data_IF_280065466863
#
_entry.id   IF_280065466863
#
_cell.length_a   1.000
_cell.length_b   1.000
_cell.length_c   1.000
_cell.angle_alpha   90.00
_cell.angle_beta   90.00
_cell.angle_gamma   90.00
#
_symmetry.space_group_name_H-M   'P 1'
#
loop_
_entity.id
_entity.type
_entity.pdbx_description
1 polymer ?
#
# COMPACT_ATOMS: atom_id res chain seq x y z
N UNK A 1 -64.32 -49.10 -64.12
CA UNK A 1 -63.32 -48.11 -63.28
C UNK A 1 -62.94 -48.52 -62.31
N UNK A 2 -61.37 -48.61 -62.34
CA UNK A 2 -60.21 -49.25 -61.10
C UNK A 2 -59.68 -47.82 -60.56
N UNK A 3 -60.10 -48.22 -59.47
CA UNK A 3 -59.38 -46.93 -58.46
C UNK A 3 -58.31 -47.77 -57.43
N UNK A 4 -57.22 -47.33 -57.76
CA UNK A 4 -55.80 -47.35 -56.64
C UNK A 4 -56.08 -47.18 -55.63
N UNK A 5 -56.35 -48.14 -54.56
CA UNK A 5 -55.72 -47.98 -53.60
C UNK A 5 -54.47 -47.38 -52.67
N UNK A 6 -54.49 -46.39 -51.41
CA UNK A 6 -53.16 -45.86 -51.42
C UNK A 6 -52.48 -46.77 -50.16
N UNK A 7 -51.26 -46.91 -50.79
CA UNK A 7 -50.32 -47.67 -49.28
C UNK A 7 -49.59 -46.83 -48.21
N UNK A 8 -49.47 -47.31 -47.44
CA UNK A 8 -49.09 -46.52 -46.17
C UNK A 8 -48.01 -47.43 -45.82
N UNK A 9 -46.76 -46.59 -46.06
CA UNK A 9 -45.45 -47.49 -45.44
C UNK A 9 -44.79 -46.61 -44.04
N UNK A 10 -44.78 -47.43 -42.91
CA UNK A 10 -44.58 -47.21 -41.63
C UNK A 10 -42.73 -46.63 -41.79
N UNK A 11 -43.17 -45.90 -40.89
CA UNK A 11 -42.25 -44.78 -40.56
C UNK A 11 -41.56 -46.17 -38.91
N UNK A 12 -39.70 -45.92 -39.07
CA UNK A 12 -39.20 -47.35 -38.33
C UNK A 12 -38.95 -46.17 -37.39
N UNK A 13 -39.90 -46.53 -36.13
CA UNK A 13 -39.11 -46.17 -34.64
C UNK A 13 -38.18 -46.73 -34.08
N UNK A 14 -36.89 -45.61 -33.87
CA UNK A 14 -35.20 -45.91 -33.18
C UNK A 14 -35.55 -45.60 -31.99
N UNK A 15 -35.70 -46.68 -31.28
CA UNK A 15 -35.06 -47.17 -29.94
C UNK A 15 -33.56 -46.83 -29.69
N UNK A 16 -33.55 -46.28 -28.69
CA UNK A 16 -32.20 -45.81 -27.91
C UNK A 16 -31.28 -47.05 -27.06
N UNK A 17 -30.43 -47.41 -27.70
CA UNK A 17 -29.38 -48.13 -27.32
C UNK A 17 -28.30 -47.79 -26.32
N UNK A 18 -27.76 -49.01 -25.33
CA UNK A 18 -27.47 -48.40 -24.30
C UNK A 18 -25.48 -48.33 -24.14
N UNK A 19 -24.83 -47.46 -24.51
CA UNK A 19 -23.34 -47.01 -23.65
C UNK A 19 -22.29 -48.37 -24.11
N UNK A 20 -21.64 -48.12 -24.95
CA UNK A 20 -19.71 -48.00 -24.01
C UNK A 20 -19.18 -46.91 -24.43
N UNK A 21 -18.97 -46.27 -23.52
CA UNK A 21 -17.69 -45.06 -23.38
C UNK A 21 -16.43 -45.63 -23.55
N UNK A 22 -15.64 -45.11 -24.73
CA UNK A 22 -14.27 -45.79 -24.72
C UNK A 22 -13.40 -44.17 -24.33
N UNK A 23 -12.58 -44.18 -23.09
CA UNK A 23 -11.85 -43.32 -22.65
C UNK A 23 -10.41 -43.28 -23.21
N UNK A 24 -10.00 -42.79 -24.13
CA UNK A 24 -8.56 -43.14 -24.38
C UNK A 24 -8.06 -42.23 -23.43
N UNK A 25 -6.94 -42.63 -22.33
CA UNK A 25 -6.01 -41.83 -21.78
C UNK A 25 -4.81 -41.63 -22.80
N UNK A 26 -4.58 -41.34 -23.36
CA UNK A 26 -3.10 -41.11 -24.16
C UNK A 26 -2.19 -39.96 -22.67
N UNK A 27 -1.67 -40.22 -21.72
CA UNK A 27 -0.64 -39.74 -21.44
C UNK A 27 0.85 -39.46 -21.98
N UNK A 28 0.60 -38.78 -23.33
CA UNK A 28 1.69 -38.15 -23.76
C UNK A 28 2.64 -37.25 -22.75
N UNK A 29 3.27 -37.80 -22.09
CA UNK A 29 4.39 -36.44 -21.56
C UNK A 29 5.81 -36.15 -22.67
N UNK A 30 5.44 -34.81 -23.23
CA UNK A 30 6.12 -34.15 -24.26
C UNK A 30 6.60 -33.62 -23.11
N UNK A 31 8.19 -33.96 -22.18
CA UNK A 31 8.90 -33.20 -21.45
C UNK A 31 9.92 -32.03 -22.57
N UNK A 32 9.68 -31.10 -22.82
CA UNK A 32 10.67 -31.12 -23.94
C UNK A 32 11.99 -30.09 -23.30
N UNK A 33 13.37 -30.77 -23.57
CA UNK A 33 14.11 -30.47 -23.12
C UNK A 33 15.05 -29.44 -23.88
N UNK A 34 14.71 -28.75 -23.65
CA UNK A 34 15.64 -27.51 -24.74
C UNK A 34 17.03 -27.10 -24.10
N UNK A 35 18.04 -28.00 -24.98
CA UNK A 35 18.79 -28.38 -24.64
C UNK A 35 19.88 -26.87 -25.84
N UNK A 36 20.07 -26.00 -25.35
CA UNK A 36 20.98 -24.66 -25.49
C UNK A 36 22.59 -25.40 -26.08
N UNK A 37 22.28 -25.60 -27.11
CA UNK A 37 24.44 -25.94 -28.19
C UNK A 37 24.66 -24.40 -27.76
N UNK A 38 25.92 -23.69 -27.28
CA UNK A 38 26.63 -22.46 -27.49
C UNK A 38 27.17 -22.92 -28.56
N UNK A 39 27.20 -22.66 -29.39
CA UNK A 39 28.28 -22.27 -30.78
C UNK A 39 29.17 -20.82 -30.45
N UNK A 40 30.09 -21.42 -30.21
CA UNK A 40 31.41 -20.55 -29.72
C UNK A 40 32.06 -20.53 -31.03
N UNK A 41 31.54 -19.29 -31.84
CA UNK A 41 33.01 -18.79 -33.24
C UNK A 41 33.76 -17.73 -32.57
N UNK A 42 34.89 -18.12 -31.79
CA UNK A 42 36.02 -17.32 -31.68
C UNK A 42 37.12 -16.90 -32.65
N UNK A 43 36.95 -15.68 -33.29
CA UNK A 43 37.79 -14.84 -33.90
C UNK A 43 38.70 -14.76 -32.87
N UNK A 44 39.96 -15.33 -32.80
CA UNK A 44 41.19 -15.00 -32.90
C UNK A 44 41.69 -13.53 -33.14
N UNK A 45 42.46 -12.64 -32.50
CA UNK A 45 43.29 -12.01 -33.24
C UNK A 45 44.37 -12.04 -32.36
N UNK A 46 45.43 -12.45 -31.79
CA UNK A 46 46.65 -12.57 -31.26
C UNK A 46 47.62 -11.30 -31.54
N UNK A 47 47.18 -10.67 -30.21
CA UNK A 47 48.27 -9.34 -29.33
C UNK A 47 49.02 -9.86 -28.27
N UNK A 48 49.76 -10.59 -28.11
CA UNK A 48 51.02 -10.89 -27.36
C UNK A 48 51.45 -9.96 -26.52
N UNK A 49 51.28 -9.72 -24.68
CA UNK A 49 52.16 -9.29 -23.97
C UNK A 49 51.87 -9.98 -22.93
N UNK A 50 53.34 -10.48 -22.51
CA UNK A 50 53.60 -10.78 -20.94
C UNK A 50 53.17 -10.25 -19.60
N UNK A 51 52.52 -11.13 -18.41
CA UNK A 51 53.09 -11.86 -17.10
C UNK A 51 53.36 -10.74 -16.41
N UNK A 52 52.68 -10.99 -15.36
CA UNK A 52 52.96 -10.71 -13.74
C UNK A 52 52.34 -12.06 -12.81
N UNK A 53 52.78 -12.64 -12.13
CA UNK A 53 52.28 -13.83 -11.71
C UNK A 53 52.47 -13.46 -10.43
N UNK A 54 51.93 -14.50 -9.13
CA UNK A 54 51.96 -14.55 -7.81
C UNK A 54 50.39 -14.04 -6.70
N UNK A 55 49.85 -14.41 -5.90
CA UNK A 55 49.85 -15.77 -5.30
C UNK A 55 48.04 -15.63 -4.58
N UNK A 56 47.84 -16.86 -4.22
CA UNK A 56 46.71 -17.13 -3.30
C UNK A 56 47.23 -17.05 -1.78
N UNK A 57 47.01 -16.72 -0.75
CA UNK A 57 47.00 -16.49 0.74
C UNK A 57 45.83 -17.03 1.21
N UNK A 58 44.89 -17.85 1.63
CA UNK A 58 43.98 -18.30 2.69
C UNK A 58 44.78 -17.91 3.80
N UNK A 59 44.12 -17.00 4.94
CA UNK A 59 44.59 -17.19 6.44
C UNK A 59 43.64 -16.31 7.44
N UNK A 60 42.59 -17.14 7.76
CA UNK A 60 41.72 -16.64 8.91
C UNK A 60 42.34 -15.74 10.08
N UNK A 61 41.83 -14.32 10.39
CA UNK A 61 42.14 -13.99 11.12
C UNK A 61 40.69 -13.42 12.48
N UNK A 62 40.27 -13.98 13.15
CA UNK A 62 39.45 -13.13 14.26
C UNK A 62 40.01 -12.37 14.85
N UNK A 63 39.02 -11.20 14.87
CA UNK A 63 39.30 -10.44 16.18
C UNK A 63 38.37 -9.37 16.55
N UNK A 64 37.94 -10.06 17.63
CA UNK A 64 36.40 -9.12 18.39
C UNK A 64 37.31 -7.45 18.86
N UNK A 65 36.10 -6.58 18.47
CA UNK A 65 36.31 -5.66 19.41
C UNK A 65 34.78 -4.85 19.85
N UNK A 66 34.92 -4.89 21.44
CA UNK A 66 33.82 -4.19 21.79
C UNK A 66 33.96 -2.30 21.81
N UNK A 67 33.00 -1.79 21.03
CA UNK A 67 32.92 -0.21 21.36
C UNK A 67 32.04 0.02 22.45
N UNK A 68 32.64 0.29 24.16
CA UNK A 68 31.31 0.98 24.80
C UNK A 68 31.70 2.33 24.89
N UNK A 69 30.98 3.36 24.72
CA UNK A 69 30.83 4.59 24.60
C UNK A 69 30.27 4.54 26.30
N UNK A 70 31.69 5.62 26.88
CA UNK A 70 30.43 6.37 28.28
C UNK A 70 30.58 7.77 28.15
N UNK A 71 28.73 7.87 28.65
CA UNK A 71 28.76 9.31 28.84
C UNK A 71 28.70 9.66 30.32
N UNK A 72 29.44 10.47 30.67
CA UNK A 72 29.87 10.98 32.18
C UNK A 72 29.10 12.17 32.82
N UNK A 73 28.16 11.51 33.87
CA UNK A 73 27.39 12.99 34.31
C UNK A 73 28.11 14.13 34.81
N UNK A 74 27.88 15.47 34.82
CA UNK A 74 28.17 16.43 35.61
C UNK A 74 27.64 16.68 36.65
N UNK A 75 28.28 17.01 37.74
CA UNK A 75 28.57 17.30 39.24
C UNK A 75 29.14 18.81 39.70
N UNK A 76 28.52 19.78 40.07
CA UNK A 76 29.34 20.97 40.62
C UNK A 76 28.65 21.11 41.83
N UNK A 77 29.63 21.19 42.83
CA UNK A 77 29.85 21.75 43.80
C UNK A 77 29.49 23.30 44.73
N UNK A 78 28.93 23.27 46.01
CA UNK A 78 28.78 23.89 46.84
C UNK A 78 29.09 25.10 46.73
N UNK A 79 28.85 26.84 46.96
CA UNK A 79 29.15 28.06 47.32
C UNK A 79 29.16 27.95 48.81
N UNK A 80 29.75 28.62 50.01
CA UNK A 80 29.37 28.48 50.68
C UNK A 80 30.14 30.16 50.65
N UNK A 81 29.59 31.74 51.61
CA UNK A 81 29.83 32.42 52.10
C UNK A 81 28.78 32.95 53.29
N UNK A 82 29.80 33.05 54.46
CA UNK A 82 28.30 33.58 55.75
C UNK A 82 28.76 35.20 55.80
N UNK A 83 27.69 35.70 56.37
CA UNK A 83 27.56 37.14 56.73
C UNK A 83 26.42 36.95 57.89
N UNK A 84 27.14 37.26 59.17
CA UNK A 84 26.63 37.56 60.28
C UNK A 84 26.05 38.89 60.13
N UNK A 85 24.75 38.97 61.21
CA UNK A 85 25.05 40.31 62.28
C UNK A 85 23.67 41.19 62.12
N UNK A 86 22.91 41.27 63.15
CA UNK A 86 22.32 41.30 64.54
C UNK A 86 20.86 41.16 64.50
N UNK A 87 20.69 40.44 65.81
CA UNK A 87 19.27 40.20 66.54
C UNK A 87 18.86 41.57 67.16
N UNK A 88 17.63 41.50 67.00
CA UNK A 88 16.80 42.32 67.98
C UNK A 88 14.88 42.00 67.91
N UNK A 89 14.78 41.19 68.83
CA UNK A 89 13.38 41.27 69.43
C UNK A 89 13.22 42.40 70.28
N UNK A 90 11.96 42.93 70.41
CA UNK A 90 10.77 42.26 70.96
C UNK A 90 9.25 42.55 70.09
N UNK A 91 7.94 41.91 70.24
CA UNK A 91 7.57 41.90 71.41
C UNK A 91 5.99 40.69 71.14
N UNK A 92 5.48 40.16 72.10
CA UNK A 92 4.33 39.70 71.71
C UNK A 92 3.36 40.42 72.32
N UNK A 93 2.11 40.50 71.45
CA UNK A 93 0.88 41.22 71.80
C UNK A 93 -0.11 40.12 70.86
N UNK A 94 -1.03 39.77 71.23
CA UNK A 94 -2.12 39.10 70.71
C UNK A 94 -3.16 40.08 70.51
N UNK A 95 -3.88 40.10 69.09
CA UNK A 95 -4.83 40.92 68.93
C UNK A 95 -5.78 39.53 67.83
N UNK A 96 -6.77 39.18 68.63
CA UNK A 96 -7.92 38.64 68.13
C UNK A 96 -8.53 39.95 67.24
N UNK A 97 -8.59 39.10 65.69
CA UNK A 97 -9.37 39.88 64.67
C UNK A 97 -10.04 39.25 64.09
N UNK A 98 -11.37 38.47 64.18
CA UNK A 98 -11.62 37.88 63.15
C UNK A 98 -12.12 37.95 61.64
N UNK A 99 -10.76 37.97 60.95
CA UNK A 99 -10.70 38.33 59.56
C UNK A 99 -11.97 37.18 58.75
N UNK A 100 -13.28 37.66 58.65
CA UNK A 100 -13.75 36.58 57.70
C UNK A 100 -13.36 36.47 56.30
N UNK A 101 -13.06 34.99 56.79
CA UNK A 101 -12.99 34.49 55.25
C UNK A 101 -14.02 34.78 54.24
N UNK A 102 -13.65 35.42 53.13
CA UNK A 102 -14.14 35.47 52.05
C UNK A 102 -15.36 33.77 51.69
N UNK A 103 -16.49 34.17 51.98
CA UNK A 103 -17.07 32.91 51.59
C UNK A 103 -17.06 32.51 50.17
N UNK A 104 -16.13 31.73 49.65
CA UNK A 104 -15.91 31.29 48.28
C UNK A 104 -17.39 31.72 47.60
N UNK A 105 -17.89 32.79 47.11
CA UNK A 105 -19.62 32.61 45.97
C UNK A 105 -19.46 31.38 44.73
N UNK A 106 -20.17 30.16 45.75
CA UNK A 106 -20.13 29.30 44.44
C UNK A 106 -20.94 29.58 43.77
N UNK A 107 -20.45 29.88 42.63
CA UNK A 107 -20.96 30.49 41.20
C UNK A 107 -22.34 29.04 41.06
N UNK A 108 -23.02 28.92 40.91
CA UNK A 108 -23.89 27.99 40.90
C UNK A 108 -23.45 26.92 39.96
N UNK A 109 -23.00 25.78 40.16
CA UNK A 109 -22.58 24.51 39.19
C UNK A 109 -23.59 24.52 38.74
N UNK A 110 -23.38 25.21 37.04
CA UNK A 110 -24.13 24.19 36.01
C UNK A 110 -24.93 23.05 36.07
N UNK A 111 -25.87 22.35 36.24
CA UNK A 111 -25.95 20.99 36.79
C UNK A 111 -25.41 20.15 35.58
N UNK A 112 -24.05 19.55 36.23
CA UNK A 112 -23.36 18.71 35.32
C UNK A 112 -23.38 17.44 35.61
N UNK A 113 -24.59 16.95 34.45
CA UNK A 113 -24.70 15.67 34.26
C UNK A 113 -23.95 14.52 34.85
N UNK A 114 -24.00 13.21 35.21
CA UNK A 114 -23.48 12.04 35.89
C UNK A 114 -21.95 11.95 35.07
N UNK A 115 -22.08 11.72 33.41
CA UNK A 115 -21.32 11.32 32.24
C UNK A 115 -21.00 12.25 31.74
N UNK A 116 -19.79 12.74 31.75
CA UNK A 116 -19.64 14.15 30.64
C UNK A 116 -18.30 14.42 30.86
N UNK A 117 -17.80 14.17 29.55
CA UNK A 117 -16.39 14.16 28.73
C UNK A 117 -15.75 16.18 28.53
N UNK A 118 -14.55 15.72 28.92
CA UNK A 118 -14.21 17.60 28.37
C UNK A 118 -12.64 16.83 27.54
N UNK A 119 -13.05 17.53 26.35
CA UNK A 119 -11.92 17.22 25.50
C UNK A 119 -10.69 17.67 25.85
N UNK A 120 -9.48 17.34 25.93
CA UNK A 120 -8.06 18.35 26.25
C UNK A 120 -7.45 18.24 25.14
N UNK A 121 -7.15 17.99 24.33
CA UNK A 121 -6.45 17.23 23.44
C UNK A 121 -6.20 16.51 22.68
N UNK A 122 -5.53 16.45 21.20
CA UNK A 122 -5.39 15.11 20.81
C UNK A 122 -3.57 15.17 21.20
N UNK A 123 -3.36 13.81 21.67
CA UNK A 123 -2.09 13.66 22.30
C UNK A 123 -1.18 13.51 20.87
N UNK A 124 -1.93 12.30 19.89
CA UNK A 124 -1.01 11.90 18.89
C UNK A 124 -1.93 12.23 17.51
N UNK A 125 -1.62 12.11 16.12
CA UNK A 125 -1.98 12.43 15.13
C UNK A 125 -3.37 13.21 15.34
N UNK A 126 -2.57 15.17 14.65
CA UNK A 126 -3.20 15.90 14.81
C UNK A 126 -4.40 15.86 13.79
N UNK A 127 -5.36 16.56 13.67
CA UNK A 127 -6.80 16.63 12.58
C UNK A 127 -5.93 17.12 11.13
N UNK A 128 -6.10 16.11 10.42
CA UNK A 128 -5.86 16.28 9.16
C UNK A 128 -4.41 15.92 8.83
N UNK A 129 -3.55 15.25 9.88
CA UNK A 129 -2.59 14.40 9.35
C UNK A 129 -2.73 13.56 8.40
N UNK A 130 -1.95 13.73 7.80
CA UNK A 130 -1.24 12.49 6.21
C UNK A 130 -0.60 11.28 6.60
N UNK A 131 -1.18 10.08 6.09
CA UNK A 131 -0.58 8.65 6.19
C UNK A 131 -0.80 8.60 4.52
N UNK A 132 -0.17 6.94 4.37
CA UNK A 132 -0.06 6.59 3.43
C UNK A 132 -1.20 5.31 3.11
N UNK A 133 -1.41 5.11 2.44
CA UNK A 133 -2.44 3.93 2.44
C UNK A 133 -2.36 2.95 2.87
N UNK A 134 -3.07 2.32 3.52
CA UNK A 134 -3.10 1.25 4.18
C UNK A 134 -2.14 0.83 5.91
N UNK A 135 -1.40 2.11 6.24
CA UNK A 135 -0.67 2.41 7.09
C UNK A 135 -1.29 1.91 8.41
N UNK A 136 -0.95 1.69 9.24
CA UNK A 136 -1.21 1.67 10.32
C UNK A 136 -0.86 3.00 11.27
N UNK A 137 -1.50 3.36 12.31
CA UNK A 137 -1.02 4.59 13.13
C UNK A 137 -1.64 4.23 14.50
N UNK A 138 -1.37 4.95 15.33
CA UNK A 138 -1.82 4.99 16.98
C UNK A 138 -2.49 6.22 17.23
N UNK A 139 -3.51 6.97 17.55
CA UNK A 139 -4.07 7.58 17.94
C UNK A 139 -4.71 7.69 19.59
N UNK A 140 -3.90 8.66 19.95
CA UNK A 140 -4.13 9.15 21.15
C UNK A 140 -5.19 10.56 21.94
N UNK A 141 -6.26 10.10 22.23
CA UNK A 141 -6.72 11.07 23.15
C UNK A 141 -6.59 11.63 24.60
N UNK A 142 -6.54 12.50 24.86
CA UNK A 142 -6.67 13.01 26.27
C UNK A 142 -8.10 13.68 27.02
N UNK A 143 -8.83 12.73 27.90
CA UNK A 143 -10.00 13.66 27.67
C UNK A 143 -10.30 13.44 29.20
N UNK A 144 -11.10 14.62 29.59
CA UNK A 144 -11.11 14.82 31.11
C UNK A 144 -12.79 14.31 31.57
N UNK A 145 -12.72 13.74 33.25
CA UNK A 145 -13.93 13.19 33.45
C UNK A 145 -15.02 14.66 33.86
N UNK A 146 -15.39 15.67 33.38
CA UNK A 146 -16.04 16.72 33.94
C UNK A 146 -17.31 16.60 33.92
N UNK A 147 -17.95 15.56 34.38
CA UNK A 147 -19.14 15.00 35.10
C UNK A 147 -18.77 14.38 36.90
N UNK A 148 -19.94 13.90 37.23
CA UNK A 148 -20.37 13.77 38.90
C UNK A 148 -20.04 12.63 39.25
N UNK A 149 -20.31 11.36 38.37
CA UNK A 149 -20.22 9.79 38.54
C UNK A 149 -18.75 9.73 37.94
N UNK A 150 -17.58 8.32 38.23
CA UNK A 150 -16.63 8.12 38.41
C UNK A 150 -16.76 7.27 37.25
N UNK A 151 -16.03 7.36 35.94
CA UNK A 151 -16.07 6.12 34.66
C UNK A 151 -15.73 5.25 35.06
N UNK A 152 -16.69 3.82 34.73
CA UNK A 152 -15.79 2.59 34.90
C UNK A 152 -15.06 2.00 33.62
N UNK A 153 -14.21 0.57 34.09
CA UNK A 153 -13.51 0.02 32.78
C UNK A 153 -14.68 -1.03 32.55
N UNK A 154 -15.55 -0.76 32.99
CA UNK A 154 -17.24 -1.52 31.96
C UNK A 154 -17.48 -0.87 31.05
N UNK A 155 -17.20 0.96 31.00
CA UNK A 155 -17.64 1.32 29.83
C UNK A 155 -16.83 1.21 29.03
N UNK A 156 -17.53 1.90 27.64
CA UNK A 156 -17.26 1.27 25.93
C UNK A 156 -16.70 2.41 25.14
N UNK A 157 -15.78 3.10 24.78
CA UNK A 157 -16.03 3.90 23.43
C UNK A 157 -16.00 3.13 22.18
N UNK A 158 -17.50 3.92 21.61
CA UNK A 158 -18.10 3.20 20.58
C UNK A 158 -17.77 4.47 19.52
N UNK A 159 -18.00 3.59 18.34
CA UNK A 159 -18.19 4.70 16.79
C UNK A 159 -19.51 5.36 16.58
N UNK A 160 -19.85 6.43 16.24
CA UNK A 160 -20.90 7.03 16.66
C UNK A 160 -21.35 7.43 15.57
N UNK A 161 -20.52 8.13 14.68
CA UNK A 161 -20.15 7.76 13.36
C UNK A 161 -19.24 7.69 12.34
N UNK A 162 -19.20 7.91 11.02
CA UNK A 162 -18.36 8.32 9.98
C UNK A 162 -17.09 6.66 10.45
N UNK A 163 -15.62 7.02 9.57
CA UNK A 163 -15.26 6.20 9.45
C UNK A 163 -14.61 5.21 10.24
N UNK A 164 -15.00 3.99 10.96
CA UNK A 164 -13.73 3.16 11.88
C UNK A 164 -12.18 3.25 11.64
N UNK A 165 -12.03 3.19 10.42
CA UNK A 165 -10.38 3.45 9.83
C UNK A 165 -9.34 2.00 10.75
N UNK A 166 -10.09 0.79 11.54
CA UNK A 166 -9.92 -0.28 11.41
C UNK A 166 -9.58 -0.34 12.95
N UNK A 167 -10.53 0.86 13.59
CA UNK A 167 -10.61 0.82 14.92
C UNK A 167 -11.80 0.06 15.79
N UNK A 168 -10.91 -0.15 17.25
CA UNK A 168 -11.83 -1.89 17.38
C UNK A 168 -12.60 -0.89 18.60
N UNK A 169 -13.99 -1.07 17.79
CA UNK A 169 -15.52 -0.49 18.59
C UNK A 169 -15.51 -1.44 19.56
N UNK A 170 -15.96 -0.35 20.66
CA UNK A 170 -16.99 -1.01 22.31
C UNK A 170 -15.42 -1.13 22.69
N UNK A 171 -14.05 -0.59 22.24
CA UNK A 171 -13.21 -0.55 23.39
C UNK A 171 -13.53 -0.11 24.74
N UNK A 172 -13.13 -1.20 25.76
CA UNK A 172 -13.34 -0.84 27.87
C UNK A 172 -12.06 0.46 27.93
N UNK A 173 -12.60 1.35 28.63
CA UNK A 173 -11.92 2.21 29.47
C UNK A 173 -10.67 1.12 29.84
N UNK A 174 -9.19 1.96 30.26
CA UNK A 174 -8.05 1.12 30.88
C UNK A 174 -7.83 0.78 32.34
N UNK A 175 -8.65 1.97 32.62
CA UNK A 175 -9.15 2.47 34.14
C UNK A 175 -10.40 3.41 34.56
N UNK A 176 -10.08 3.06 35.80
CA UNK A 176 -11.54 4.07 36.46
C UNK A 176 -10.96 5.38 36.01
N UNK A 177 -11.93 6.61 35.99
CA UNK A 177 -11.68 8.06 35.88
C UNK A 177 -12.39 8.69 36.98
N UNK A 178 -12.45 8.97 37.76
CA UNK A 178 -12.87 9.43 38.87
C UNK A 178 -13.14 11.69 38.20
N UNK A 179 -14.09 11.91 38.81
CA UNK A 179 -14.30 13.27 38.25
C UNK A 179 -13.12 14.18 38.44
N UNK A 180 -13.05 15.07 37.98
CA UNK A 180 -11.89 16.05 37.34
C UNK A 180 -10.55 15.45 36.66
N UNK A 181 -10.21 14.20 36.94
CA UNK A 181 -9.28 13.50 36.19
C UNK A 181 -9.33 13.21 34.87
N UNK A 182 -7.61 12.74 34.62
CA UNK A 182 -7.40 12.79 32.93
C UNK A 182 -7.25 11.19 32.35
N UNK A 183 -7.97 10.86 31.72
CA UNK A 183 -7.36 9.24 30.85
C UNK A 183 -6.71 9.86 29.51
N UNK A 184 -5.61 9.23 28.98
CA UNK A 184 -4.74 8.83 27.74
C UNK A 184 -5.90 7.44 26.88
N UNK A 185 -6.92 7.85 26.47
CA UNK A 185 -7.28 6.62 25.11
C UNK A 185 -6.68 6.61 23.98
N UNK A 186 -5.67 5.15 24.00
CA UNK A 186 -5.08 4.67 22.63
C UNK A 186 -5.91 3.98 22.03
N UNK A 187 -5.71 4.07 20.68
CA UNK A 187 -6.24 2.86 19.81
C UNK A 187 -5.76 3.05 18.48
N UNK A 188 -5.68 1.98 18.04
CA UNK A 188 -4.60 1.78 16.92
C UNK A 188 -5.58 1.37 15.95
N UNK A 189 -5.30 2.53 14.80
CA UNK A 189 -6.00 2.42 13.71
C UNK A 189 -5.17 2.05 12.03
N UNK A 190 -6.14 1.72 11.30
CA UNK A 190 -5.49 1.63 9.81
C UNK A 190 -5.69 2.49 8.62
N UNK A 191 -4.78 3.45 8.19
CA UNK A 191 -5.41 4.48 7.15
C UNK A 191 -6.45 3.86 5.97
N UNK A 192 -7.48 4.30 5.38
CA UNK A 192 -8.14 3.24 4.48
C UNK A 192 -7.07 3.25 2.95
N UNK A 193 -7.54 2.72 2.07
CA UNK A 193 -6.88 2.36 1.01
C UNK A 193 -6.87 3.17 -0.09
N UNK A 194 -8.16 4.23 -0.31
CA UNK A 194 -8.44 4.99 -1.22
C UNK A 194 -8.06 6.36 -0.76
N UNK A 195 -7.33 6.75 -1.21
CA UNK A 195 -7.36 8.36 -1.31
C UNK A 195 -8.18 9.03 -0.68
N UNK A 196 -8.07 9.99 0.03
CA UNK A 196 -9.47 11.22 0.50
C UNK A 196 -9.16 11.43 1.95
N UNK A 197 -10.43 12.24 2.50
CA UNK A 197 -10.05 12.72 3.98
C UNK A 197 -11.22 11.99 4.78
N UNK A 198 -11.12 10.77 6.00
CA UNK A 198 -11.47 10.31 6.48
C UNK A 198 -11.64 11.29 7.76
N UNK A 199 -13.18 10.86 8.95
CA UNK A 199 -13.17 10.93 10.13
C UNK A 199 -14.19 10.10 10.54
N UNK A 200 -13.39 9.39 11.78
CA UNK A 200 -14.43 8.64 12.74
C UNK A 200 -15.17 9.63 14.02
N UNK A 201 -16.16 9.58 14.85
CA UNK A 201 -16.44 10.36 15.40
C UNK A 201 -17.03 9.03 16.61
N UNK A 202 -16.20 9.35 17.78
CA UNK A 202 -16.56 8.96 18.80
C UNK A 202 -17.21 9.05 19.97
N UNK A 203 -17.41 8.17 20.92
CA UNK A 203 -18.20 9.25 22.10
C UNK A 203 -18.07 7.82 23.09
N UNK A 204 -18.51 7.59 24.51
CA UNK A 204 -18.43 6.49 25.30
C UNK A 204 -19.72 6.33 25.95
N UNK A 205 -19.65 5.23 26.27
CA UNK A 205 -21.27 4.35 26.30
C UNK A 205 -21.06 3.96 27.94
N UNK A 206 -21.90 3.90 28.48
CA UNK A 206 -22.06 3.41 30.06
C UNK A 206 -22.60 2.21 30.28
N UNK A 207 -22.63 1.68 31.43
CA UNK A 207 -23.41 0.31 31.90
C UNK A 207 -24.91 0.32 31.74
N UNK A 208 -25.59 1.68 31.72
CA UNK A 208 -26.11 1.65 31.36
C UNK A 208 -27.08 1.70 29.93
N UNK A 209 -26.27 1.99 29.19
CA UNK A 209 -26.46 1.98 27.48
C UNK A 209 -26.32 3.42 27.42
N UNK A 210 -26.57 4.67 28.20
CA UNK A 210 -26.53 5.87 27.61
C UNK A 210 -24.99 6.51 27.27
N UNK A 211 -25.22 7.01 26.13
CA UNK A 211 -23.92 7.66 25.48
C UNK A 211 -23.87 9.05 25.96
N UNK A 212 -21.98 9.68 25.98
CA UNK A 212 -22.49 10.58 26.55
C UNK A 212 -20.62 11.51 25.72
N UNK A 213 -20.60 12.61 25.69
CA UNK A 213 -19.56 13.46 24.92
C UNK A 213 -19.35 14.52 25.65
N UNK A 214 -18.49 15.99 24.70
CA UNK A 214 -18.41 16.85 24.99
C UNK A 214 -18.83 18.28 24.94
N UNK A 215 -19.93 18.47 25.97
CA UNK A 215 -20.64 19.70 25.95
C UNK A 215 -21.98 19.73 27.08
N UNK A 216 -22.42 20.94 27.33
CA UNK A 216 -23.51 20.76 28.25
C UNK A 216 -24.95 20.14 28.09
N UNK A 217 -24.51 19.60 27.20
CA UNK A 217 -25.58 18.45 26.76
C UNK A 217 -24.98 17.08 26.18
N UNK A 218 -23.87 16.86 27.02
CA UNK A 218 -23.44 15.88 26.73
C UNK A 218 -22.87 14.83 25.84
N UNK A 219 -23.16 15.40 24.51
CA UNK A 219 -23.49 14.45 23.26
C UNK A 219 -22.74 15.32 22.11
N UNK A 220 -21.66 15.23 22.29
CA UNK A 220 -20.65 16.05 20.80
C UNK A 220 -19.46 14.37 21.28
N UNK A 221 -19.21 13.98 19.91
CA UNK A 221 -17.93 12.83 19.67
C UNK A 221 -17.03 13.94 20.30
N UNK A 222 -15.45 13.36 20.15
CA UNK A 222 -14.28 13.07 20.06
C UNK A 222 -14.20 12.55 18.80
N UNK A 223 -13.13 12.65 18.10
CA UNK A 223 -12.87 12.59 16.74
C UNK A 223 -11.03 11.85 16.58
N UNK A 224 -11.12 11.15 15.31
CA UNK A 224 -10.18 11.25 14.69
C UNK A 224 -10.09 11.59 12.85
N UNK A 225 -9.33 12.78 12.49
CA UNK A 225 -9.60 13.21 11.12
C UNK A 225 -8.01 12.68 10.22
N UNK A 226 -8.52 12.01 9.27
CA UNK A 226 -6.83 11.63 8.65
C UNK A 226 -7.04 12.32 7.03
N UNK A 227 -5.81 12.40 6.49
CA UNK A 227 -6.25 12.06 5.13
C UNK A 227 -4.96 11.10 4.53
N UNK A 228 -5.64 10.72 3.98
CA UNK A 228 -4.55 9.41 3.07
C UNK A 228 -4.46 10.12 1.78
N UNK A 229 -3.03 9.92 1.27
CA UNK A 229 -2.57 10.33 0.26
C UNK A 229 -1.18 9.46 -0.33
N UNK A 230 -1.01 8.71 -1.41
CA UNK A 230 0.12 8.30 -1.85
C UNK A 230 1.46 9.19 -1.90
N UNK A 231 2.52 8.41 -1.32
CA UNK A 231 3.85 8.90 -0.54
C UNK A 231 4.13 9.24 -2.18
N UNK A 232 4.81 10.56 -2.88
CA UNK A 232 5.31 11.50 -3.63
C UNK A 232 6.15 10.54 -4.39
N UNK A 233 6.12 9.90 -5.69
CA UNK A 233 7.35 9.04 -6.52
C UNK A 233 8.54 10.28 -6.51
N UNK A 234 9.45 10.52 -5.76
CA UNK A 234 10.05 11.13 -5.62
C UNK A 234 11.70 10.64 -6.13
N UNK A 235 12.06 10.83 -7.16
CA UNK A 235 13.04 10.51 -8.14
C UNK A 235 12.84 10.14 -9.72
N UNK A 236 11.06 9.94 -9.65
CA UNK A 236 10.36 9.51 -10.26
C UNK A 236 10.57 11.00 -11.59
N UNK A 237 11.49 10.28 -12.79
CA UNK A 237 11.71 11.07 -14.13
C UNK A 237 10.60 10.63 -15.64
N UNK A 238 10.09 9.56 -15.38
CA UNK A 238 8.75 9.43 -16.26
C UNK A 238 8.01 8.18 -15.53
N UNK A 239 6.78 8.71 -15.51
CA UNK A 239 5.48 8.07 -14.65
C UNK A 239 4.41 7.00 -16.10
N UNK A 240 4.48 5.97 -16.37
CA UNK A 240 4.20 5.19 -17.46
C UNK A 240 2.19 5.01 -17.49
N UNK A 241 1.85 5.26 -16.44
CA UNK A 241 0.92 4.60 -15.39
C UNK A 241 -0.12 6.15 -15.72
N UNK A 242 0.47 7.28 -15.06
CA UNK A 242 0.51 9.16 -15.50
C UNK A 242 0.22 9.11 -16.84
N UNK A 243 0.66 8.93 -18.05
CA UNK A 243 1.04 8.98 -19.26
C UNK A 243 -0.11 7.69 -19.89
N UNK A 244 -0.39 6.82 -19.53
CA UNK A 244 -0.68 5.59 -20.00
C UNK A 244 -1.91 6.38 -21.30
N UNK A 245 -2.65 6.46 -21.49
CA UNK A 245 -3.31 7.49 -22.55
C UNK A 245 -2.81 8.33 -23.02
N UNK A 246 -1.54 8.87 -22.87
CA UNK A 246 -0.62 9.63 -23.93
C UNK A 246 0.16 8.34 -24.65
N UNK A 247 0.40 7.23 -24.47
CA UNK A 247 1.14 6.36 -25.25
C UNK A 247 -0.59 6.14 -26.34
N UNK A 248 0.13 5.08 -27.57
CA UNK A 248 -0.76 5.01 -28.16
C UNK A 248 -1.06 3.07 -28.07
N UNK A 249 -1.96 2.91 -28.00
CA UNK A 249 -2.44 1.22 -27.57
C UNK A 249 -2.86 0.59 -28.68
N UNK A 250 -2.21 -0.31 -29.06
CA UNK A 250 -2.72 -1.43 -29.92
C UNK A 250 -2.70 -2.76 -29.69
N UNK A 251 -3.33 -3.51 -30.39
CA UNK A 251 -3.46 -5.07 -30.93
C UNK A 251 -3.38 -5.74 -31.49
N UNK A 252 -3.67 -7.10 -32.06
CA UNK A 252 -3.69 -7.49 -33.91
C UNK A 252 -5.61 -6.64 -34.44
N UNK A 253 -6.29 -6.39 -33.18
CA UNK A 253 -7.56 -5.70 -34.04
C UNK A 253 -7.19 -4.30 -34.64
N UNK A 254 -5.96 -3.68 -33.99
CA UNK A 254 -5.69 -2.37 -34.70
C UNK A 254 -5.73 -1.30 -33.20
N UNK A 255 -5.69 0.02 -32.90
CA UNK A 255 -5.27 0.81 -31.98
C UNK A 255 -6.39 0.51 -30.92
N UNK A 256 -6.04 0.93 -29.66
CA UNK A 256 -7.34 0.47 -28.81
C UNK A 256 -7.31 2.27 -27.94
N UNK A 257 -8.57 2.35 -27.63
CA UNK A 257 -8.90 3.65 -26.65
C UNK A 257 -8.32 3.48 -25.47
N UNK A 258 -7.90 4.41 -24.35
CA UNK A 258 -7.43 4.87 -23.40
C UNK A 258 -8.27 5.91 -22.89
N UNK A 259 -8.70 5.42 -21.38
CA UNK A 259 -9.30 4.12 -20.75
C UNK A 259 -9.62 2.94 -22.18
N UNK A 260 -9.28 1.43 -21.46
CA UNK A 260 -10.20 0.59 -22.68
C UNK A 260 -11.83 0.01 -21.56
N UNK A 261 -12.27 -0.68 -22.05
CA UNK A 261 -13.28 -1.14 -21.45
C UNK A 261 -12.44 -2.53 -20.76
N UNK A 262 -13.01 -2.70 -19.27
CA UNK A 262 -12.93 -3.82 -18.66
C UNK A 262 -13.83 -5.06 -19.51
N UNK A 263 -12.73 -6.06 -19.78
CA UNK A 263 -12.93 -7.73 -20.11
C UNK A 263 -13.30 -7.31 -21.58
N UNK A 264 -12.68 -6.34 -22.23
CA UNK A 264 -13.18 -6.05 -23.97
C UNK A 264 -12.16 -7.44 -24.56
N UNK A 265 -12.30 -8.26 -25.17
CA UNK A 265 -11.34 -9.32 -25.97
C UNK A 265 -11.11 -8.69 -27.35
N UNK A 266 -10.94 -7.71 -27.54
CA UNK A 266 -10.30 -6.51 -28.05
C UNK A 266 -8.79 -6.50 -27.35
N UNK A 267 -8.67 -6.91 -26.25
CA UNK A 267 -8.29 -6.10 -25.30
C UNK A 267 -8.06 -4.72 -25.03
N UNK A 268 -7.42 -4.68 -23.47
CA UNK A 268 -7.82 -3.38 -22.91
C UNK A 268 -6.19 -2.80 -21.85
N UNK A 269 -6.57 -1.71 -21.83
CA UNK A 269 -5.47 -0.75 -20.21
C UNK A 269 -6.35 0.23 -19.60
N UNK A 270 -6.49 -0.05 -18.37
CA UNK A 270 -6.79 0.53 -17.47
C UNK A 270 -5.87 0.78 -16.04
N UNK A 271 -6.10 2.03 -15.76
CA UNK A 271 -5.45 2.94 -14.64
C UNK A 271 -5.93 2.16 -13.83
N UNK A 272 -5.47 1.72 -12.68
CA UNK A 272 -5.64 1.35 -11.15
C UNK A 272 -4.89 2.16 -9.59
N UNK A 273 -5.75 2.91 -9.21
CA UNK A 273 -5.18 3.71 -8.23
C UNK A 273 -5.02 2.56 -6.75
N UNK A 274 -5.51 1.09 -7.32
CA UNK A 274 -5.16 0.41 -6.11
C UNK A 274 -5.31 -0.79 -7.20
N UNK A 275 -4.00 -1.70 -6.82
CA UNK A 275 -3.67 -3.14 -7.34
C UNK A 275 -3.82 -4.10 -6.49
N UNK A 276 -4.37 -5.35 -6.68
CA UNK A 276 -4.10 -6.72 -6.16
C UNK A 276 -2.98 -7.51 -7.01
N UNK A 277 -2.29 -7.73 -5.77
CA UNK A 277 -1.03 -8.78 -6.54
C UNK A 277 -1.21 -9.84 -6.55
N UNK A 278 -0.52 -10.82 -6.94
CA UNK A 278 -1.56 -12.12 -7.15
C UNK A 278 -1.16 -13.04 -6.14
N UNK A 279 -0.09 -12.67 -5.03
CA UNK A 279 -0.69 -13.19 -3.43
C UNK A 279 -1.86 -12.77 -2.84
N UNK A 280 -2.60 -12.24 -3.46
CA UNK A 280 -3.58 -10.93 -2.59
C UNK A 280 -3.29 -9.84 -1.93
N UNK A 281 -1.77 -9.73 -1.75
CA UNK A 281 -1.97 -8.40 -1.21
C UNK A 281 -1.91 -7.09 -1.77
N UNK A 282 -2.60 -6.25 -1.63
CA UNK A 282 -2.90 -4.99 -2.05
C UNK A 282 -1.91 -3.92 -2.13
N UNK A 283 -1.42 -3.63 -2.69
CA UNK A 283 -0.94 -2.10 -3.01
C UNK A 283 -1.09 -1.09 -3.63
N UNK A 284 -1.21 0.03 -3.17
CA UNK A 284 -1.36 1.62 -3.66
C UNK A 284 -0.67 1.62 -4.12
N UNK A 285 0.10 1.66 -5.06
CA UNK A 285 0.93 2.10 -6.03
C UNK A 285 0.06 1.97 -7.24
N UNK A 286 0.25 3.15 -8.06
CA UNK A 286 -0.12 2.90 -9.40
C UNK A 286 -0.02 1.76 -10.15
N UNK A 287 -1.31 1.51 -10.51
CA UNK A 287 -1.40 -0.41 -11.17
C UNK A 287 -1.64 0.25 -12.66
N UNK A 288 -0.83 -0.18 -13.76
CA UNK A 288 -1.65 -0.15 -15.24
C UNK A 288 -2.06 -1.75 -15.93
N UNK A 289 -3.13 -2.18 -15.52
CA UNK A 289 -3.71 -3.42 -15.82
C UNK A 289 -3.93 -3.41 -17.52
N UNK A 290 -3.24 -4.10 -18.22
CA UNK A 290 -3.19 -3.96 -19.30
C UNK A 290 -3.58 -5.95 -19.94
N UNK A 291 -4.77 -6.24 -20.82
CA UNK A 291 -4.97 -7.52 -21.24
C UNK A 291 -4.98 -7.82 -22.86
N UNK A 292 -4.11 -8.60 -23.24
CA UNK A 292 -3.84 -8.87 -24.62
C UNK A 292 -5.22 -8.99 -25.23
N UNK A 293 -5.33 -9.01 -26.45
CA UNK A 293 -6.87 -9.25 -27.29
C UNK A 293 -7.01 -10.76 -27.23
N UNK A 294 -8.27 -11.34 -26.90
CA UNK A 294 -8.82 -12.97 -25.89
C UNK A 294 -8.41 -13.26 -27.55
N UNK A 295 -7.00 -14.01 -28.03
CA UNK A 295 -6.99 -14.96 -28.97
C UNK A 295 -5.78 -15.62 -28.44
N UNK A 296 -5.78 -17.27 -29.54
CA UNK A 296 -4.11 -17.83 -29.21
C UNK A 296 -3.12 -16.62 -29.49
N UNK A 297 -1.73 -16.23 -28.55
CA UNK A 297 -0.79 -15.78 -29.12
C UNK A 297 -1.12 -14.32 -29.39
N UNK A 298 -2.71 -13.78 -28.40
CA UNK A 298 -2.90 -12.65 -27.94
C UNK A 298 -1.85 -11.29 -27.96
N UNK A 299 -1.83 -10.35 -28.15
CA UNK A 299 -0.31 -9.46 -27.76
C UNK A 299 -1.62 -7.63 -27.13
N UNK A 300 -0.76 -7.25 -26.59
CA UNK A 300 -1.25 -5.37 -26.28
C UNK A 300 0.22 -4.81 -25.97
N UNK A 301 0.42 -3.77 -26.79
CA UNK A 301 1.27 -3.35 -26.63
C UNK A 301 1.02 -1.24 -26.89
N UNK A 302 2.00 -0.27 -25.92
CA UNK A 302 2.16 0.93 -25.78
C UNK A 302 3.57 1.39 -26.51
N UNK A 303 3.14 2.31 -27.28
CA UNK A 303 4.02 3.09 -27.55
C UNK A 303 3.88 4.23 -26.91
N UNK A 304 4.64 4.86 -25.97
CA UNK A 304 4.99 6.09 -25.15
C UNK A 304 5.22 7.12 -26.02
N UNK A 305 4.96 8.58 -25.53
CA UNK A 305 6.12 9.68 -26.08
C UNK A 305 7.21 9.51 -26.01
N UNK A 306 8.02 10.40 -26.31
CA UNK A 306 9.60 10.63 -26.72
C UNK A 306 10.17 10.90 -25.13
N UNK A 307 10.90 10.12 -24.06
CA UNK A 307 11.28 10.72 -23.11
C UNK A 307 12.98 10.65 -23.85
N UNK A 308 13.62 11.61 -23.01
CA UNK A 308 14.97 11.92 -23.09
C UNK A 308 15.50 10.93 -21.77
N UNK A 309 16.16 10.04 -22.09
CA UNK A 309 17.15 9.22 -21.16
C UNK A 309 18.53 10.03 -20.96
N UNK A 310 18.62 10.03 -19.80
CA UNK A 310 19.71 10.83 -18.76
C UNK A 310 20.70 9.74 -18.19
N UNK A 311 21.93 9.73 -17.83
CA UNK A 311 22.79 9.04 -17.24
C UNK A 311 22.26 8.42 -15.89
N UNK A 312 22.11 7.29 -15.35
CA UNK A 312 21.42 6.91 -14.01
C UNK A 312 19.84 6.95 -14.11
N UNK A 313 19.31 7.05 -14.99
CA UNK A 313 18.02 6.40 -15.16
C UNK A 313 17.87 4.86 -14.93
N UNK A 314 17.01 4.47 -14.15
CA UNK A 314 16.60 3.40 -14.49
C UNK A 314 15.08 2.91 -14.21
N UNK A 315 14.72 2.19 -15.38
CA UNK A 315 13.33 1.71 -15.50
C UNK A 315 12.74 0.83 -14.40
N UNK A 316 11.66 0.89 -13.44
CA UNK A 316 11.47 -0.13 -12.15
C UNK A 316 10.01 -0.36 -12.44
N UNK A 317 9.42 -1.40 -12.22
CA UNK A 317 8.24 -1.66 -12.07
C UNK A 317 8.34 -2.66 -11.57
N UNK A 318 7.00 -3.55 -10.84
CA UNK A 318 6.85 -4.48 -10.41
C UNK A 318 5.57 -5.54 -11.64
N UNK A 319 5.88 -6.56 -12.24
CA UNK A 319 5.40 -6.98 -12.79
C UNK A 319 4.46 -8.76 -11.69
N UNK A 320 3.39 -9.20 -12.35
CA UNK A 320 2.10 -10.43 -12.28
C UNK A 320 1.28 -9.93 -12.92
N UNK A 321 0.25 -11.04 -12.42
CA UNK A 321 -1.01 -11.44 -13.03
C UNK A 321 -1.92 -10.69 -11.63
N UNK A 322 -3.00 -10.04 -12.19
CA UNK A 322 -3.66 -9.68 -11.39
C UNK A 322 -4.20 -10.69 -10.37
N UNK A 323 -4.45 -9.92 -9.16
CA UNK A 323 -4.90 -10.94 -8.33
C UNK A 323 -6.04 -12.11 -8.28
N UNK A 324 -6.65 -13.02 -8.34
CA UNK A 324 -7.66 -13.73 -9.00
C UNK A 324 -7.46 -14.54 -10.08
N UNK A 325 -6.39 -13.66 -10.92
CA UNK A 325 -6.29 -14.11 -12.40
C UNK A 325 -5.93 -15.55 -12.98
N UNK A 326 -6.28 -16.33 -12.05
CA UNK A 326 -6.12 -17.76 -12.32
C UNK A 326 -5.27 -18.28 -13.73
N UNK A 327 -6.01 -18.26 -14.62
CA UNK A 327 -6.22 -18.42 -15.93
C UNK A 327 -4.20 -17.87 -16.50
N UNK A 328 -4.27 -16.64 -15.81
CA UNK A 328 -3.39 -15.80 -16.84
C UNK A 328 -2.09 -16.45 -16.72
N UNK A 329 -1.46 -16.60 -17.89
CA UNK A 329 -0.10 -16.66 -18.23
C UNK A 329 0.33 -15.63 -19.76
N UNK A 330 1.73 -14.95 -19.35
CA UNK A 330 1.56 -14.00 -20.14
C UNK A 330 3.53 -13.58 -20.42
N UNK A 331 3.74 -12.60 -21.18
CA UNK A 331 5.43 -12.54 -21.74
C UNK A 331 5.15 -11.30 -21.32
N UNK A 332 5.46 -10.36 -20.27
CA UNK A 332 5.62 -9.11 -20.06
C UNK A 332 7.29 -8.61 -21.41
N UNK A 333 7.36 -7.67 -21.70
CA UNK A 333 7.97 -6.65 -22.43
C UNK A 333 8.29 -5.38 -22.17
N UNK A 334 9.68 -4.85 -22.01
CA UNK A 334 9.74 -3.35 -21.89
C UNK A 334 10.83 -3.67 -23.04
N UNK A 335 10.63 -2.82 -24.22
CA UNK A 335 11.48 -2.31 -25.59
C UNK A 335 10.97 -1.27 -25.76
N UNK A 336 11.81 -0.91 -26.98
CA UNK A 336 12.42 0.79 -27.04
C UNK A 336 12.65 1.04 -28.26
N UNK A 337 12.00 2.36 -29.18
CA UNK A 337 12.13 2.47 -30.37
C UNK A 337 13.11 3.93 -30.15
N UNK A 338 14.31 4.38 -31.21
CA UNK A 338 14.74 5.29 -31.12
C UNK A 338 14.03 6.28 -32.26
N UNK A 339 14.71 7.40 -32.93
CA UNK A 339 14.35 7.83 -33.85
C UNK A 339 14.58 7.23 -35.88
N UNK A 340 14.90 6.10 -35.30
CA UNK A 340 15.46 5.41 -36.99
C UNK A 340 13.73 4.48 -36.96
N UNK A 341 12.53 4.37 -35.58
CA UNK A 341 11.37 4.23 -35.99
C UNK A 341 11.63 2.27 -35.59
N UNK A 342 13.04 1.57 -35.40
CA UNK A 342 12.94 0.45 -34.89
C UNK A 342 13.26 -0.05 -33.32
N UNK A 343 11.72 -0.76 -33.38
CA UNK A 343 11.50 -1.96 -31.95
C UNK A 343 12.85 -2.45 -31.99
N UNK A 344 13.41 -2.48 -30.73
CA UNK A 344 14.76 -3.06 -30.22
C UNK A 344 14.18 -3.49 -28.65
N UNK A 345 14.49 -4.79 -28.67
CA UNK A 345 14.26 -6.13 -27.61
C UNK A 345 15.32 -5.28 -26.38
N UNK A 346 14.58 -5.28 -25.33
CA UNK A 346 15.57 -5.00 -24.12
C UNK A 346 15.61 -5.45 -22.91
N UNK A 347 13.72 -6.28 -22.56
CA UNK A 347 13.77 -7.25 -21.23
C UNK A 347 12.39 -7.76 -21.51
N UNK A 348 12.74 -8.95 -21.18
CA UNK A 348 11.73 -9.99 -21.42
C UNK A 348 11.02 -10.20 -19.87
N UNK A 349 9.76 -11.00 -19.67
CA UNK A 349 9.55 -11.92 -18.09
C UNK A 349 8.64 -12.60 -17.93
N UNK A 350 8.39 -13.80 -18.58
CA UNK A 350 7.25 -14.76 -18.82
C UNK A 350 6.84 -15.16 -17.24
N UNK A 351 5.44 -14.82 -17.14
CA UNK A 351 4.80 -14.87 -15.98
C UNK A 351 3.31 -15.61 -16.14
N UNK A 352 2.70 -16.35 -14.95
CA UNK A 352 2.15 -17.27 -14.80
C UNK A 352 1.50 -17.15 -13.28
N UNK A 353 0.43 -17.51 -13.07
CA UNK A 353 -0.45 -16.93 -11.97
C UNK A 353 0.00 -18.15 -11.16
N UNK A 354 0.82 -18.32 -10.01
CA UNK A 354 1.40 -18.87 -9.23
C UNK A 354 1.85 -18.18 -7.89
N UNK A 355 1.41 -16.65 -7.56
CA UNK A 355 0.67 -16.82 -6.37
C UNK A 355 2.79 -15.79 -6.03
N UNK A 356 3.29 -15.67 -7.03
CA UNK A 356 4.51 -14.58 -6.59
C UNK A 356 4.56 -13.35 -7.56
N UNK A 357 5.40 -12.08 -7.21
CA UNK A 357 5.42 -10.93 -8.35
C UNK A 357 6.62 -10.93 -8.53
N UNK A 358 7.07 -10.27 -9.80
CA UNK A 358 8.34 -10.20 -10.13
C UNK A 358 8.76 -8.51 -10.30
N UNK A 359 9.79 -8.11 -9.22
CA UNK A 359 10.83 -6.80 -9.70
C UNK A 359 11.57 -6.33 -10.38
N UNK A 360 10.96 -5.50 -11.23
CA UNK A 360 11.55 -4.63 -12.53
C UNK A 360 12.88 -3.86 -11.97
N UNK A 361 14.14 -3.78 -12.42
CA UNK A 361 15.03 -2.71 -11.98
C UNK A 361 16.17 -2.56 -13.25
N UNK A 362 15.45 -1.72 -14.23
CA UNK A 362 16.72 -1.86 -15.50
C UNK A 362 17.60 -0.59 -15.95
N UNK A 363 18.79 -0.86 -16.52
CA UNK A 363 19.22 0.07 -15.93
C UNK A 363 19.47 0.75 -17.51
N UNK A 364 19.04 1.95 -17.59
CA UNK A 364 19.17 3.06 -18.93
C UNK A 364 20.14 3.52 -19.45
N UNK A 365 21.60 3.38 -18.53
CA UNK A 365 22.72 4.19 -19.55
C UNK A 365 22.91 3.92 -20.29
N UNK A 366 23.09 2.94 -21.06
CA UNK A 366 23.03 2.38 -22.44
C UNK A 366 22.51 2.98 -23.35
N UNK A 367 21.25 4.34 -23.07
CA UNK A 367 20.21 4.51 -23.83
C UNK A 367 20.73 6.38 -23.21
N UNK A 368 21.26 6.63 -22.81
CA UNK A 368 21.23 7.95 -22.36
C UNK A 368 21.85 9.14 -23.17
N UNK A 369 21.51 9.97 -22.95
CA UNK A 369 21.44 11.33 -24.34
C UNK A 369 20.46 11.05 -25.35
N UNK A 370 20.25 9.97 -25.84
CA UNK A 370 19.02 9.59 -26.63
C UNK A 370 17.50 10.07 -26.37
N UNK A 371 16.83 10.05 -27.46
CA UNK A 371 15.18 10.43 -27.22
C UNK A 371 14.89 8.99 -27.83
N UNK A 372 13.66 8.28 -26.89
CA UNK A 372 13.45 7.01 -26.46
C UNK A 372 11.99 7.26 -26.40
N UNK A 373 11.31 6.49 -27.50
CA UNK A 373 10.24 6.27 -26.83
C UNK A 373 9.89 4.75 -26.05
N UNK A 374 9.73 4.46 -25.39
CA UNK A 374 9.32 3.47 -24.40
C UNK A 374 8.18 2.09 -25.27
N UNK A 375 8.58 1.12 -25.03
CA UNK A 375 7.33 0.16 -25.64
C UNK A 375 7.25 -1.35 -24.81
N UNK A 376 5.80 -0.73 -24.16
CA UNK A 376 5.07 -1.81 -23.05
C UNK A 376 3.88 -2.81 -23.62
N UNK A 377 4.73 -4.11 -23.79
CA UNK A 377 4.46 -5.20 -25.03
C UNK A 377 3.70 -6.35 -24.01
N UNK A 378 2.51 -6.96 -23.71
CA UNK A 378 1.85 -8.17 -23.22
C UNK A 378 1.36 -8.94 -23.75
N UNK A 379 2.24 -10.06 -24.15
CA UNK A 379 2.14 -11.52 -24.99
C UNK A 379 1.36 -12.43 -24.04
N UNK A 380 0.58 -13.21 -24.79
CA UNK A 380 -0.35 -14.52 -24.25
C UNK A 380 0.71 -15.63 -24.86
N UNK A 381 0.69 -16.33 -23.20
CA UNK A 381 1.84 -17.70 -23.31
C UNK A 381 0.57 -18.95 -23.56
N UNK A 382 -0.30 -18.52 -24.80
CA UNK A 382 -1.62 -19.38 -24.51
C UNK A 382 -2.76 -18.51 -25.28
N UNK A 383 -3.82 -19.49 -24.66
CA UNK A 383 -5.24 -18.63 -24.92
C UNK A 383 -4.94 -17.43 -24.06
N UNK A 384 -5.53 -15.97 -24.49
CA UNK A 384 -5.61 -14.82 -23.76
C UNK A 384 -6.57 -14.76 -22.96
N UNK A 385 -7.68 -15.79 -22.74
CA UNK A 385 -8.74 -15.77 -22.12
C UNK A 385 -8.11 -15.77 -20.41
N UNK A 386 -8.32 -14.65 -19.62
CA UNK A 386 -7.97 -14.54 -18.53
C UNK A 386 -6.79 -13.69 -18.11
N UNK A 387 -6.26 -13.83 -18.95
CA UNK A 387 -4.77 -12.93 -18.93
C UNK A 387 -4.97 -11.22 -18.71
N UNK A 388 -4.79 -11.24 -17.42
CA UNK A 388 -4.82 -10.11 -16.66
C UNK A 388 -3.89 -9.91 -15.94
N UNK A 389 -2.74 -8.89 -17.08
CA UNK A 389 -1.14 -8.59 -16.60
C UNK A 389 -1.06 -7.42 -15.71
N UNK A 390 -0.57 -7.29 -14.89
CA UNK A 390 -0.77 -6.05 -13.81
C UNK A 390 0.78 -5.28 -14.12
N UNK A 391 1.29 -4.35 -14.43
CA UNK A 391 2.28 -3.33 -14.16
C UNK A 391 1.71 -2.76 -12.71
N UNK A 392 2.95 -2.84 -11.90
CA UNK A 392 2.69 -1.95 -10.37
C UNK A 392 3.68 -0.84 -10.51
N UNK A 393 3.33 0.45 -10.39
CA UNK A 393 4.30 1.34 -10.43
C UNK A 393 5.35 1.42 -11.60
N UNK A 394 5.08 1.29 -13.00
CA UNK A 394 6.05 1.17 -13.91
C UNK A 394 6.59 2.69 -14.13
N UNK A 395 7.87 2.85 -14.46
CA UNK A 395 8.25 4.41 -13.94
C UNK A 395 9.91 4.38 -14.49
N UNK A 396 9.97 5.36 -15.04
CA UNK A 396 11.87 5.62 -14.69
C UNK A 396 12.00 6.67 -13.63
N UNK A 397 12.84 5.79 -13.01
CA UNK A 397 13.40 7.20 -11.60
C UNK A 397 14.66 7.40 -12.18
N UNK A 398 15.10 8.67 -11.65
CA UNK A 398 16.39 9.24 -11.76
C UNK A 398 16.67 9.43 -10.61
N UNK A 399 18.03 9.08 -9.85
CA UNK A 399 19.03 9.19 -8.92
C UNK A 399 19.60 10.12 -8.82
N UNK A 400 19.35 11.07 -8.21
CA UNK A 400 20.02 12.69 -8.69
C UNK A 400 21.38 12.43 -7.90
N UNK A 401 22.44 12.09 -8.40
CA UNK A 401 24.03 11.93 -7.37
C UNK A 401 23.90 13.78 -7.09
N UNK A 402 24.47 14.04 -5.83
CA UNK A 402 24.48 15.71 -5.51
C UNK A 402 25.97 15.51 -5.86
#
# INVERSE_FOLDING_TARGET
TRTPRPTETPIPTRTPRPTRTFTPTFTATFTPTVTFTPSNTPTQTPTRTSTVTFTATRTPTKTFTPTLTPSRTPTFTPSQTPTRTPTRTPTLTPSRTPTRTPLQTRTPTANLGCDRIEFVKDVTVPDGSVFAPGSSFTKVWRLKNNGTCTWKTTYRVILVSGDALGGQNLMPLPVEVTPGQTIDLTMNFTAPLIEGDYRGNWQIRNDKGEIFGATTTANRPFWVAIKVKSPPLTGTAYDFVANACSARWFTGVGTLDCPGVNNDRNGFVLKQNTSRLEDGTLTFQPGLLTAPQDLFNGYIRAVYPSFKVQNGDRFRAIVNCEGNATACGVLFRVDYQLSDGIVRDFWAFGERYDGQYFTVDLDLTSLAGQDVRFVLTVLSLGPASGDRALWVEPRIVRTVTR
#
